data_IF_156343236739
#
_entry.id   IF_156343236739
#
_cell.length_a   1.000
_cell.length_b   1.000
_cell.length_c   1.000
_cell.angle_alpha   90.00
_cell.angle_beta   90.00
_cell.angle_gamma   90.00
#
_symmetry.space_group_name_H-M   'P 1'
#
loop_
_entity.id
_entity.type
_entity.pdbx_description
1 polymer ?
#
# COMPACT_ATOMS: atom_id res chain seq x y z
N UNK A 1 -19.11 13.91 -8.25
CA UNK A 1 -20.44 13.56 -7.98
C UNK A 1 -20.75 15.30 -7.75
N UNK A 2 -22.11 15.44 -8.40
CA UNK A 2 -22.50 17.24 -8.40
C UNK A 2 -23.60 16.57 -7.40
N UNK A 3 -23.26 17.08 -6.15
CA UNK A 3 -24.41 17.11 -4.89
C UNK A 3 -25.14 17.93 -4.73
N UNK A 4 -26.66 17.82 -5.54
CA UNK A 4 -27.85 18.98 -5.41
C UNK A 4 -27.68 19.23 -3.68
N UNK A 5 -28.20 20.33 -3.36
CA UNK A 5 -28.15 20.87 -1.89
C UNK A 5 -29.09 19.98 -1.37
N UNK A 6 -28.49 19.60 -0.18
CA UNK A 6 -29.24 18.90 1.01
C UNK A 6 -30.05 19.95 1.94
N UNK A 7 -31.46 19.37 2.14
CA UNK A 7 -32.70 20.15 3.18
C UNK A 7 -32.33 19.98 4.36
N UNK A 8 -30.48 20.07 4.74
CA UNK A 8 -30.25 20.10 5.96
C UNK A 8 -28.94 21.06 5.81
N UNK A 9 -29.66 22.26 6.42
CA UNK A 9 -28.69 23.76 6.37
C UNK A 9 -27.38 23.90 6.89
N UNK A 10 -26.68 22.68 5.99
CA UNK A 10 -25.40 22.52 6.40
C UNK A 10 -25.00 22.72 4.83
N UNK A 11 -23.29 23.60 4.72
CA UNK A 11 -23.12 24.09 3.14
C UNK A 11 -22.03 23.01 2.63
N UNK A 12 -21.73 23.03 1.39
CA UNK A 12 -21.31 21.42 0.79
C UNK A 12 -19.90 21.42 1.30
N UNK A 13 -19.43 23.02 2.00
CA UNK A 13 -18.22 22.70 2.42
C UNK A 13 -17.69 22.57 3.92
N UNK A 14 -18.87 22.81 4.62
CA UNK A 14 -18.68 21.94 6.14
C UNK A 14 -19.21 20.84 5.66
N UNK A 15 -19.68 19.93 5.26
CA UNK A 15 -19.48 19.02 4.67
C UNK A 15 -18.59 18.08 4.62
N UNK A 16 -17.86 18.85 3.49
CA UNK A 16 -16.47 18.32 2.94
C UNK A 16 -15.61 18.56 4.03
N UNK A 17 -15.69 19.31 5.10
CA UNK A 17 -14.54 19.58 6.00
C UNK A 17 -14.85 18.34 7.09
N UNK A 18 -16.40 18.07 7.46
CA UNK A 18 -16.69 17.14 8.24
C UNK A 18 -15.69 15.66 7.75
N UNK A 19 -16.14 15.58 6.55
CA UNK A 19 -15.98 14.61 6.07
C UNK A 19 -14.26 14.07 5.88
N UNK A 20 -13.35 14.96 5.52
CA UNK A 20 -12.13 14.98 5.58
C UNK A 20 -11.88 14.90 7.42
N UNK A 21 -12.34 15.13 7.69
CA UNK A 21 -11.81 15.20 9.38
C UNK A 21 -11.99 13.83 9.88
N UNK A 22 -13.21 13.29 9.46
CA UNK A 22 -13.64 11.43 9.35
C UNK A 22 -12.38 10.75 9.11
N UNK A 23 -12.19 11.00 7.54
CA UNK A 23 -11.09 10.43 6.94
C UNK A 23 -9.90 10.61 7.69
N UNK A 24 -9.34 11.91 8.18
CA UNK A 24 -8.00 11.63 8.76
C UNK A 24 -7.77 10.83 10.18
N UNK A 25 -8.96 11.05 10.54
CA UNK A 25 -8.96 10.61 11.93
C UNK A 25 -8.98 8.90 11.79
N UNK A 26 -9.37 8.49 11.09
CA UNK A 26 -9.69 7.25 10.77
C UNK A 26 -8.40 6.44 10.35
N UNK A 27 -7.67 7.15 9.45
CA UNK A 27 -5.93 6.98 9.06
C UNK A 27 -5.13 7.27 10.25
N UNK A 28 -5.50 8.17 11.16
CA UNK A 28 -4.84 8.18 12.15
C UNK A 28 -5.01 6.70 13.16
N UNK A 29 -5.89 6.76 13.19
CA UNK A 29 -6.78 5.54 13.78
C UNK A 29 -5.71 3.98 13.66
N UNK A 30 -5.86 3.85 12.33
CA UNK A 30 -5.31 3.18 11.55
C UNK A 30 -3.83 2.34 11.81
N UNK A 31 -2.99 4.03 11.51
CA UNK A 31 -1.31 3.93 11.93
C UNK A 31 -1.09 3.66 13.45
N UNK A 32 -2.09 4.48 14.17
CA UNK A 32 -1.48 3.90 15.35
C UNK A 32 -1.85 2.59 15.78
N UNK A 33 -3.09 2.10 15.37
CA UNK A 33 -3.22 0.16 15.33
C UNK A 33 -1.75 -0.66 15.22
N UNK A 34 -1.86 0.17 13.59
CA UNK A 34 -0.70 -1.00 12.73
C UNK A 34 1.01 -0.75 13.62
N UNK A 35 1.07 0.73 14.05
CA UNK A 35 2.51 0.87 15.17
C UNK A 35 2.29 0.59 16.65
N UNK A 36 1.52 0.66 17.42
CA UNK A 36 1.34 -0.26 18.38
C UNK A 36 1.45 -1.75 18.73
N UNK A 37 1.07 -2.58 17.09
CA UNK A 37 0.89 -3.99 17.09
C UNK A 37 2.41 -4.15 16.58
N UNK A 38 3.39 -3.90 15.65
CA UNK A 38 4.21 -3.76 15.33
C UNK A 38 5.50 -3.88 16.56
N UNK A 39 5.29 -2.68 17.33
CA UNK A 39 6.37 -2.34 18.84
C UNK A 39 5.51 -3.79 19.83
N UNK A 40 4.42 -4.45 19.66
CA UNK A 40 3.88 -4.90 20.89
C UNK A 40 4.90 -6.55 20.29
N UNK A 41 5.03 -7.01 19.39
CA UNK A 41 5.45 -8.62 18.95
C UNK A 41 7.18 -8.30 18.68
N UNK A 42 7.53 -6.98 18.73
CA UNK A 42 8.62 -6.38 18.12
C UNK A 42 9.66 -6.98 16.77
N UNK A 43 8.28 -7.09 15.62
CA UNK A 43 8.81 -7.17 14.38
C UNK A 43 8.64 -5.64 13.74
N UNK A 44 9.09 -6.25 12.54
CA UNK A 44 10.09 -4.93 11.68
C UNK A 44 9.48 -5.30 10.10
N UNK A 45 8.91 -3.75 9.30
CA UNK A 45 8.83 -3.76 8.20
C UNK A 45 9.09 -3.07 7.02
N UNK A 46 9.47 -3.98 5.57
CA UNK A 46 10.08 -2.64 4.58
C UNK A 46 8.78 -2.80 3.58
N UNK A 47 9.04 -1.97 2.86
CA UNK A 47 8.01 -1.48 1.43
C UNK A 47 8.59 -1.18 0.03
N UNK A 48 8.15 -2.07 -1.17
CA UNK A 48 9.00 -1.58 -2.15
C UNK A 48 7.86 -0.84 -3.05
N UNK A 49 8.10 0.45 -3.75
CA UNK A 49 7.13 1.07 -4.12
C UNK A 49 7.07 0.94 -5.71
N UNK A 50 6.22 1.52 -6.66
CA UNK A 50 6.14 1.95 -7.99
C UNK A 50 5.26 2.90 -7.73
N UNK A 51 3.76 2.39 -8.34
CA UNK A 51 2.54 3.24 -8.18
C UNK A 51 2.38 3.84 -6.95
N UNK A 52 2.60 3.88 -5.81
CA UNK A 52 2.09 4.70 -4.52
C UNK A 52 3.44 5.65 -4.41
N UNK A 53 4.53 5.49 -5.22
CA UNK A 53 5.35 6.32 -5.42
C UNK A 53 6.40 7.16 -3.90
N UNK A 54 6.03 6.53 -2.78
CA UNK A 54 6.70 6.76 -1.56
C UNK A 54 5.77 6.96 -0.27
N UNK A 55 4.49 6.94 -0.64
CA UNK A 55 2.90 7.10 0.02
C UNK A 55 2.96 5.90 1.10
N UNK A 56 3.44 4.99 0.90
CA UNK A 56 3.32 3.82 1.63
C UNK A 56 4.69 3.90 2.86
N UNK A 57 5.82 4.71 2.45
CA UNK A 57 6.87 5.10 3.03
C UNK A 57 6.54 6.16 4.25
N UNK A 58 6.10 6.93 3.37
CA UNK A 58 5.42 8.28 4.02
C UNK A 58 4.50 7.96 5.22
N UNK A 59 3.19 7.07 5.18
CA UNK A 59 2.01 6.21 5.99
C UNK A 59 3.39 6.05 7.47
N UNK A 60 4.24 4.87 7.10
CA UNK A 60 4.98 3.86 7.73
C UNK A 60 5.79 5.00 9.00
N UNK A 61 6.26 5.77 8.62
CA UNK A 61 7.07 7.21 9.04
C UNK A 61 6.56 7.78 9.71
N UNK A 62 5.24 8.19 9.97
CA UNK A 62 4.04 9.35 10.65
C UNK A 62 3.56 8.25 11.72
N UNK A 63 3.86 6.95 11.72
CA UNK A 63 3.36 6.02 13.06
C UNK A 63 4.36 6.50 14.38
N UNK A 64 4.04 6.32 15.44
CA UNK A 64 4.41 6.61 17.20
C UNK A 64 5.98 5.32 16.66
N UNK A 65 6.99 5.84 17.43
CA UNK A 65 8.41 5.12 17.24
C UNK A 65 8.32 4.44 16.27
N UNK A 66 8.00 4.82 15.01
CA UNK A 66 8.26 3.85 13.64
C UNK A 66 9.73 3.55 13.45
N UNK A 67 11.00 4.31 13.75
CA UNK A 67 12.20 4.20 14.20
C UNK A 67 12.54 2.31 14.53
N UNK A 68 11.46 1.96 15.28
CA UNK A 68 12.02 0.72 15.98
C UNK A 68 11.31 -0.65 14.75
N UNK A 69 10.54 -0.04 14.16
CA UNK A 69 9.64 -1.38 13.13
C UNK A 69 10.02 -1.25 11.56
N UNK A 70 9.91 0.21 11.40
CA UNK A 70 10.03 0.46 10.00
C UNK A 70 11.49 0.57 9.82
N UNK A 71 11.69 -0.22 8.54
CA UNK A 71 13.42 -0.42 8.47
C UNK A 71 13.51 0.04 6.91
N UNK A 72 12.54 0.99 6.59
CA UNK A 72 12.74 2.07 5.23
C UNK A 72 11.79 1.14 3.90
N UNK A 73 12.17 1.60 2.96
CA UNK A 73 11.79 1.09 1.60
C UNK A 73 12.66 1.34 0.27
N UNK A 74 11.76 0.93 -0.80
CA UNK A 74 12.33 0.88 -2.22
C UNK A 74 11.35 2.05 -2.95
N UNK A 75 11.48 2.81 -3.66
CA UNK A 75 10.81 3.67 -4.38
C UNK A 75 11.41 3.20 -6.05
N UNK A 76 11.01 1.74 -6.67
CA UNK A 76 11.46 1.45 -8.13
C UNK A 76 10.54 2.00 -8.99
N UNK A 77 10.26 2.94 -9.79
CA UNK A 77 9.50 3.25 -10.52
C UNK A 77 9.36 2.96 -11.91
N UNK A 78 10.67 2.74 -12.66
CA UNK A 78 11.22 2.29 -13.78
C UNK A 78 11.19 1.04 -13.92
N UNK A 79 11.16 0.18 -14.92
CA UNK A 79 11.47 -1.37 -14.69
C UNK A 79 13.10 -1.49 -14.70
N UNK A 80 14.02 -0.86 -14.62
CA UNK A 80 15.42 -0.96 -14.76
C UNK A 80 15.63 -0.93 -13.13
N UNK A 81 14.57 -0.02 -12.66
CA UNK A 81 15.12 -0.24 -11.20
C UNK A 81 14.42 -1.16 -10.33
N UNK A 82 13.63 -1.82 -10.98
CA UNK A 82 12.50 -3.22 -10.78
C UNK A 82 13.79 -4.16 -10.46
N UNK A 83 14.51 -3.94 -11.80
CA UNK A 83 15.37 -5.21 -12.04
C UNK A 83 16.80 -5.25 -11.20
N UNK A 84 17.26 -3.58 -11.11
CA UNK A 84 18.73 -3.68 -10.03
C UNK A 84 18.37 -3.87 -8.81
N UNK A 85 16.63 -3.39 -8.17
CA UNK A 85 16.82 -3.06 -6.69
C UNK A 85 15.98 -4.05 -6.02
N UNK A 86 15.25 -4.83 -7.07
CA UNK A 86 14.29 -5.67 -6.74
C UNK A 86 14.27 -7.34 -7.20
N UNK A 87 15.70 -7.25 -8.44
CA UNK A 87 16.04 -8.64 -8.71
C UNK A 87 14.88 -9.02 -9.43
N UNK A 88 13.23 -8.39 -10.19
CA UNK A 88 12.88 -8.23 -10.65
C UNK A 88 13.28 -9.17 -12.52
N UNK A 89 12.64 -9.96 -12.70
CA UNK A 89 12.95 -10.95 -14.22
C UNK A 89 12.59 -9.80 -15.25
N UNK A 90 13.76 -9.29 -16.16
CA UNK A 90 13.28 -7.97 -17.13
C UNK A 90 12.82 -8.77 -18.37
N UNK A 91 12.81 -9.89 -18.87
CA UNK A 91 11.54 -10.01 -19.75
C UNK A 91 10.34 -10.01 -19.43
N UNK A 92 10.65 -10.74 -18.46
CA UNK A 92 8.81 -10.83 -17.37
C UNK A 92 7.97 -9.39 -17.73
N UNK A 93 9.09 -8.50 -16.80
CA UNK A 93 8.72 -7.10 -16.85
C UNK A 93 8.53 -6.45 -17.39
N UNK A 94 8.95 -6.85 -18.63
CA UNK A 94 9.31 -6.21 -19.95
C UNK A 94 7.70 -6.69 -20.91
N UNK A 95 7.23 -7.38 -20.48
CA UNK A 95 6.24 -7.93 -21.04
C UNK A 95 4.82 -8.05 -20.70
N UNK A 96 5.05 -7.32 -19.59
CA UNK A 96 3.52 -6.97 -18.48
C UNK A 96 3.96 -5.60 -18.16
N UNK A 97 4.44 -4.51 -18.91
CA UNK A 97 5.15 -3.01 -17.95
C UNK A 97 5.29 -3.11 -16.77
N UNK A 98 5.79 -4.13 -16.45
CA UNK A 98 5.90 -4.06 -14.76
C UNK A 98 5.29 -3.95 -13.68
N UNK A 99 3.52 -4.40 -14.27
CA UNK A 99 2.21 -4.55 -13.53
C UNK A 99 1.34 -6.10 -14.03
N UNK A 100 2.09 -7.28 -12.79
CA UNK A 100 1.92 -8.30 -12.59
C UNK A 100 1.64 -8.77 -11.40
N UNK A 101 0.62 -9.66 -10.96
CA UNK A 101 0.90 -10.30 -9.65
C UNK A 101 2.08 -10.59 -9.26
N UNK A 102 2.68 -11.55 -10.16
CA UNK A 102 4.33 -12.23 -9.76
C UNK A 102 5.67 -10.93 -9.49
N UNK A 103 5.53 -9.78 -10.47
CA UNK A 103 5.94 -9.00 -10.14
C UNK A 103 5.55 -8.22 -8.47
N UNK A 104 4.61 -8.09 -8.23
CA UNK A 104 4.53 -7.32 -6.94
C UNK A 104 4.82 -8.52 -5.84
N UNK A 105 4.51 -9.74 -6.00
CA UNK A 105 4.93 -10.64 -4.79
C UNK A 105 6.77 -10.63 -5.15
N UNK A 106 7.65 -10.40 -5.95
CA UNK A 106 9.08 -10.57 -6.09
C UNK A 106 9.49 -9.41 -5.60
N UNK A 107 8.60 -8.30 -6.15
CA UNK A 107 9.02 -6.83 -4.96
C UNK A 107 8.76 -7.09 -3.78
N UNK A 108 7.92 -7.30 -3.25
CA UNK A 108 7.66 -7.26 -1.61
C UNK A 108 8.78 -8.74 -1.30
N UNK A 109 8.47 -9.94 -1.39
CA UNK A 109 9.89 -11.00 -1.15
C UNK A 109 11.25 -10.49 -1.28
N UNK A 110 11.92 -9.60 -2.06
CA UNK A 110 13.57 -9.17 -2.31
C UNK A 110 13.59 -7.84 -1.55
N UNK A 111 12.53 -6.53 -0.91
CA UNK A 111 12.53 -6.21 -0.28
C UNK A 111 12.62 -6.21 1.24
N UNK A 112 11.81 -7.63 1.62
CA UNK A 112 11.74 -8.12 3.23
C UNK A 112 13.18 -8.95 3.17
N UNK A 113 13.97 -9.41 2.18
CA UNK A 113 15.37 -10.02 1.97
C UNK A 113 16.70 -8.46 2.17
N UNK A 114 16.18 -7.36 1.37
CA UNK A 114 17.29 -6.39 1.26
C UNK A 114 17.39 -5.54 2.66
N UNK A 115 16.10 -5.68 3.38
CA UNK A 115 16.29 -4.78 4.99
C UNK A 115 15.99 -5.60 5.92
N UNK A 116 16.35 -7.22 5.81
CA UNK A 116 16.00 -8.29 6.48
C UNK A 116 14.47 -8.06 7.89
N UNK A 117 13.26 -7.81 7.38
CA UNK A 117 12.33 -7.50 7.83
C UNK A 117 11.40 -8.80 7.89
N UNK A 118 11.10 -8.82 9.06
CA UNK A 118 9.87 -9.91 9.28
C UNK A 118 8.40 -10.06 7.95
N UNK A 119 7.94 -8.37 8.17
CA UNK A 119 6.89 -8.21 6.79
C UNK A 119 7.61 -7.44 6.07
N UNK A 120 6.94 -7.99 4.45
CA UNK A 120 7.06 -6.43 3.81
C UNK A 120 5.74 -6.38 2.62
N UNK A 121 5.69 -5.35 2.31
CA UNK A 121 4.43 -4.81 1.29
C UNK A 121 5.11 -4.28 0.17
N UNK A 122 4.75 -5.12 -1.54
CA UNK A 122 5.36 -3.86 -2.78
C UNK A 122 3.82 -3.90 -3.15
N UNK A 123 3.97 -2.90 -4.12
CA UNK A 123 2.78 -2.28 -5.16
C UNK A 123 3.41 -1.43 -6.46
N UNK A 124 3.16 -2.53 -7.23
CA UNK A 124 3.03 -1.86 -9.10
C UNK A 124 1.27 -1.59 -9.58
N UNK A 125 1.15 -0.82 -10.48
CA UNK A 125 0.09 -0.54 -11.22
C UNK A 125 0.02 0.90 -12.04
N UNK A 126 -1.13 1.18 -12.31
CA UNK A 126 -1.43 2.36 -12.99
C UNK A 126 -2.07 3.24 -12.11
N UNK A 127 -1.82 4.64 -12.10
CA UNK A 127 -2.65 5.31 -11.62
C UNK A 127 -3.24 6.42 -12.99
N UNK A 128 -3.01 6.68 -13.94
CA UNK A 128 -3.66 7.16 -15.03
C UNK A 128 -3.50 6.10 -15.99
N UNK A 129 -4.84 6.59 -16.90
CA UNK A 129 -5.45 5.44 -17.78
C UNK A 129 -4.55 5.78 -18.64
N UNK A 130 -3.64 4.71 -19.59
CA UNK A 130 -3.43 4.75 -20.30
C UNK A 130 -3.38 3.29 -21.31
N UNK A 131 -2.68 3.06 -22.42
CA UNK A 131 -3.44 2.18 -23.61
C UNK A 131 -2.79 0.87 -22.99
N UNK A 132 -1.85 1.26 -22.14
CA UNK A 132 -0.97 -0.46 -21.41
C UNK A 132 -2.22 -1.31 -20.85
N UNK A 133 -3.18 -0.21 -20.28
CA UNK A 133 -3.52 -0.70 -18.70
C UNK A 133 -5.46 -0.40 -19.56
N UNK A 134 -5.59 -0.88 -21.11
CA UNK A 134 -6.75 -0.66 -21.47
C UNK A 134 -7.65 0.70 -20.42
N UNK A 135 -6.92 1.64 -20.37
CA UNK A 135 -7.38 3.20 -19.91
C UNK A 135 -7.96 2.96 -18.63
N UNK A 136 -8.13 1.32 -18.00
CA UNK A 136 -8.12 1.44 -16.43
C UNK A 136 -7.22 1.77 -15.81
N UNK A 137 -7.55 1.74 -14.85
CA UNK A 137 -6.46 2.27 -12.95
C UNK A 137 -6.84 0.72 -12.17
N UNK A 138 -5.26 0.33 -12.02
CA UNK A 138 -5.40 -0.65 -11.01
C UNK A 138 -4.20 -0.54 -10.69
N UNK A 139 -4.02 -1.67 -9.08
CA UNK A 139 -2.65 -2.21 -8.85
C UNK A 139 -2.63 -3.56 -8.52
N UNK A 140 -1.48 -4.23 -8.78
CA UNK A 140 -1.32 -5.50 -8.12
C UNK A 140 -0.73 -5.07 -6.57
N UNK A 141 -0.68 -5.40 -5.28
CA UNK A 141 -0.02 -5.31 -4.12
C UNK A 141 0.10 -7.25 -3.60
N UNK A 142 1.29 -6.75 -3.05
CA UNK A 142 1.80 -8.26 -1.98
C UNK A 142 2.18 -8.10 -0.64
N UNK A 143 1.66 -8.59 0.15
CA UNK A 143 1.81 -8.78 1.67
C UNK A 143 3.07 -9.98 2.16
N UNK A 144 3.91 -10.37 2.67
CA UNK A 144 4.84 -10.98 2.92
C UNK A 144 4.93 -11.33 4.50
N UNK A 145 4.60 -12.12 4.94
CA UNK A 145 5.42 -12.61 6.38
C UNK A 145 6.33 -13.45 6.58
N UNK A 146 7.46 -13.50 7.44
CA UNK A 146 8.42 -14.57 7.48
C UNK A 146 8.60 -14.96 6.39
N UNK A 147 8.78 -14.37 5.13
CA UNK A 147 9.43 -14.90 3.90
C UNK A 147 8.67 -15.51 3.02
N UNK A 148 7.41 -15.47 3.20
CA UNK A 148 6.16 -16.30 2.51
C UNK A 148 5.07 -15.28 2.14
N UNK A 149 4.71 -14.99 1.30
CA UNK A 149 3.84 -14.13 0.38
C UNK A 149 2.44 -14.90 0.76
N UNK A 150 1.62 -14.07 2.00
CA UNK A 150 0.43 -14.36 2.42
C UNK A 150 -0.69 -13.60 2.01
N UNK A 151 -0.91 -12.69 1.15
CA UNK A 151 -1.34 -12.24 0.68
C UNK A 151 -1.14 -11.24 -0.91
N UNK A 152 -1.92 -11.74 -2.17
CA UNK A 152 -1.51 -11.13 -3.38
C UNK A 152 -2.95 -10.48 -4.17
N UNK A 153 -2.96 -9.55 -3.77
CA UNK A 153 -4.28 -9.28 -4.55
C UNK A 153 -4.36 -7.88 -5.65
N UNK A 154 -5.24 -7.79 -6.43
CA UNK A 154 -5.46 -6.72 -7.04
C UNK A 154 -6.50 -5.72 -7.02
N UNK A 155 -6.13 -4.60 -6.98
CA UNK A 155 -7.46 -3.47 -6.68
C UNK A 155 -7.71 -2.93 -8.07
N UNK A 156 -8.81 -2.84 -8.13
CA UNK A 156 -9.47 -1.60 -9.16
C UNK A 156 -10.00 -0.75 -9.21
N UNK A 157 -9.41 0.26 -9.51
CA UNK A 157 -10.62 1.59 -9.43
C UNK A 157 -11.29 2.13 -10.34
N UNK A 158 -12.04 3.02 -10.20
CA UNK A 158 -12.76 4.26 -12.19
C UNK A 158 -11.99 4.42 -12.65
N UNK A 159 -11.94 4.80 -13.67
CA UNK A 159 -11.01 5.23 -14.76
C UNK A 159 -11.46 6.36 -14.64
N UNK A 160 -11.65 7.58 -13.83
CA UNK A 160 -12.11 9.27 -13.56
C UNK A 160 -11.53 9.65 -12.20
N UNK A 161 -10.84 8.36 -11.49
CA UNK A 161 -10.09 9.00 -10.16
C UNK A 161 -8.91 9.35 -10.72
N UNK A 162 -8.28 10.69 -9.91
CA UNK A 162 -7.53 11.48 -10.45
C UNK A 162 -6.18 10.75 -9.67
N UNK A 163 -4.73 11.17 -10.44
CA UNK A 163 -4.05 10.27 -10.30
C UNK A 163 -3.52 10.13 -8.65
N UNK A 164 -3.06 11.41 -8.00
CA UNK A 164 -2.75 11.52 -6.64
C UNK A 164 -4.11 10.74 -5.73
N UNK A 165 -5.47 11.36 -5.48
CA UNK A 165 -6.13 10.38 -5.33
C UNK A 165 -5.94 9.01 -5.13
N UNK A 166 -5.85 8.32 -6.79
CA UNK A 166 -5.84 6.73 -7.39
C UNK A 166 -4.25 5.98 -6.24
N UNK A 167 -3.34 7.04 -6.17
CA UNK A 167 -1.87 6.53 -5.56
C UNK A 167 -2.76 7.04 -3.60
N UNK A 168 -3.36 7.81 -3.47
CA UNK A 168 -3.75 7.40 -1.89
C UNK A 168 -4.65 6.15 -1.57
N UNK A 169 -5.55 5.81 -2.27
CA UNK A 169 -6.71 5.15 -2.44
C UNK A 169 -5.83 3.27 -2.71
N UNK A 170 -4.71 3.30 -3.18
CA UNK A 170 -3.97 2.38 -3.19
C UNK A 170 -3.27 2.38 -1.67
N UNK A 171 -2.65 3.04 -1.23
CA UNK A 171 -1.76 3.08 0.16
C UNK A 171 -2.95 2.59 0.93
N UNK A 172 -4.23 3.40 1.25
CA UNK A 172 -5.20 3.24 2.45
C UNK A 172 -5.50 1.61 2.20
N UNK A 173 -6.02 1.29 1.00
CA UNK A 173 -5.99 -0.28 0.85
C UNK A 173 -5.29 -1.02 1.07
N UNK A 174 -4.24 -0.47 1.36
CA UNK A 174 -3.52 -2.13 1.21
C UNK A 174 -2.87 -1.81 2.54
N UNK A 175 -2.81 -0.63 3.32
CA UNK A 175 -2.58 -0.38 4.57
C UNK A 175 -3.81 -1.04 5.59
N UNK A 176 -5.35 -0.99 5.07
CA UNK A 176 -6.55 -1.97 5.42
C UNK A 176 -6.33 -3.38 5.67
N UNK A 177 -5.84 -3.78 4.36
CA UNK A 177 -5.77 -4.97 4.11
C UNK A 177 -4.33 -5.56 5.12
N UNK A 178 -3.26 -5.17 5.42
CA UNK A 178 -1.76 -5.18 6.04
C UNK A 178 -2.51 -4.98 7.45
N UNK A 179 -3.18 -4.05 7.82
CA UNK A 179 -4.23 -4.99 9.59
C UNK A 179 -4.53 -5.56 9.53
N UNK A 180 -5.91 -6.29 8.52
CA UNK A 180 -6.37 -7.34 8.81
C UNK A 180 -5.54 -8.77 8.49
N UNK A 181 -4.13 -8.53 7.97
CA UNK A 181 -3.31 -9.66 8.08
C UNK A 181 -2.60 -9.52 9.41
N UNK A 182 -2.16 -8.41 10.35
CA UNK A 182 -1.66 -8.34 11.69
C UNK A 182 -2.94 -8.74 12.78
N UNK A 183 -4.11 -8.77 12.70
CA UNK A 183 -5.27 -9.35 13.05
C UNK A 183 -5.26 -10.82 13.04
N UNK A 184 -4.83 -11.42 11.87
CA UNK A 184 -5.46 -12.77 11.43
C UNK A 184 -3.95 -13.53 12.24
N UNK A 185 -3.05 -13.03 12.69
CA UNK A 185 -1.76 -13.85 13.00
C UNK A 185 -1.33 -13.02 14.45
N UNK A 186 -2.06 -12.02 14.94
CA UNK A 186 -2.86 -12.01 16.31
C UNK A 186 -3.55 -13.37 16.69
N UNK A 187 -4.55 -13.57 15.99
CA UNK A 187 -5.34 -14.86 16.84
C UNK A 187 -4.82 -16.26 16.78
N UNK A 188 -4.11 -16.61 15.48
CA UNK A 188 -2.99 -17.48 15.29
C UNK A 188 -1.69 -17.55 17.09
N UNK A 189 -1.49 -16.53 17.22
CA UNK A 189 -0.72 -16.55 18.67
C UNK A 189 -1.44 -16.59 19.39
N UNK A 190 -2.85 -16.07 20.00
CA UNK A 190 -3.01 -16.28 21.30
C UNK A 190 -4.04 -17.98 21.49
N UNK A 191 -3.88 -18.57 20.48
CA UNK A 191 -4.60 -20.19 20.32
C UNK A 191 -3.35 -21.08 20.40
N UNK A 192 -2.09 -20.59 19.76
CA UNK A 192 -0.66 -21.19 20.64
C UNK A 192 -0.60 -21.11 22.11
#
# INVERSE_FOLDING_TARGET
>A
MILKHSKIGVSSEELSVRSLIYFIIELQNLFEYIGNYLLEVEETVSVAESVSSGFLQFSFSQMKDASKFFKGGITAYTLDEKVRLLNVDEAEAASCDCVSPNIAETMALNVAKSFKTDWSIAVTGYATPVPESNQKLYAYFSIVYKGQVILSEKLDLHSRTKQVNAQLYYTEFILGCFKLELDKQNEKRSIS
#
